data_IF_716755951241
#
_entry.id   IF_716755951241
#
_cell.length_a   1.000
_cell.length_b   1.000
_cell.length_c   1.000
_cell.angle_alpha   90.00
_cell.angle_beta   90.00
_cell.angle_gamma   90.00
#
_symmetry.space_group_name_H-M   'P 1'
#
loop_
_entity.id
_entity.type
_entity.pdbx_description
1 polymer ?
#
# COMPACT_ATOMS: atom_id res chain seq x y z
N UNK A 1 -8.26 -17.67 3.02
CA UNK A 1 -8.64 -16.62 1.71
C UNK A 1 -7.62 -15.66 1.16
N UNK A 2 -7.53 -15.91 0.00
CA UNK A 2 -5.74 -15.14 -0.37
C UNK A 2 -5.94 -14.07 -0.11
N UNK A 3 -4.90 -13.51 0.65
CA UNK A 3 -4.21 -12.66 0.65
C UNK A 3 -2.86 -12.64 -0.32
N UNK A 4 -3.24 -11.32 -1.40
CA UNK A 4 -2.53 -11.49 -2.53
C UNK A 4 -1.65 -10.67 -2.37
N UNK A 5 -0.51 -10.92 -1.91
CA UNK A 5 1.23 -10.44 -1.88
C UNK A 5 1.65 -10.38 -2.72
N UNK A 6 2.04 -9.01 -3.93
CA UNK A 6 2.85 -9.20 -5.08
C UNK A 6 4.19 -9.53 -4.78
N UNK A 7 5.13 -10.26 -4.63
CA UNK A 7 6.39 -10.87 -4.82
C UNK A 7 6.55 -10.82 -5.72
N UNK A 8 6.60 -10.11 -6.86
CA UNK A 8 7.55 -9.97 -8.25
C UNK A 8 6.89 -11.09 -9.08
N UNK A 9 5.42 -11.27 -9.25
CA UNK A 9 5.02 -12.48 -10.18
C UNK A 9 3.48 -12.45 -10.24
N UNK A 10 2.60 -11.10 -10.30
CA UNK A 10 1.48 -11.16 -10.60
C UNK A 10 0.99 -9.71 -11.19
N UNK A 11 0.42 -9.69 -12.16
CA UNK A 11 0.40 -8.40 -12.66
C UNK A 11 -0.36 -6.99 -12.28
N UNK A 12 -0.33 -6.32 -12.76
CA UNK A 12 -1.43 -5.03 -12.29
C UNK A 12 -2.76 -5.16 -12.38
N UNK A 13 -3.63 -4.92 -11.15
CA UNK A 13 -4.61 -5.35 -11.99
C UNK A 13 -5.63 -5.59 -13.48
N UNK A 14 -6.03 -6.13 -14.04
CA UNK A 14 -6.21 -6.15 -15.09
C UNK A 14 -7.32 -5.21 -15.56
N UNK A 15 -7.39 -4.77 -16.94
CA UNK A 15 -8.44 -2.95 -16.76
C UNK A 15 -9.79 -3.42 -16.69
N UNK A 16 -10.59 -4.84 -16.91
CA UNK A 16 -11.35 -5.06 -16.52
C UNK A 16 -11.85 -5.16 -15.07
N UNK A 17 -10.66 -5.37 -14.23
CA UNK A 17 -10.98 -5.71 -12.69
C UNK A 17 -10.98 -4.14 -12.12
N UNK A 18 -10.15 -3.22 -12.68
CA UNK A 18 -10.00 -2.19 -12.40
C UNK A 18 -11.58 -1.17 -13.31
N UNK A 19 -12.21 -1.20 -14.11
CA UNK A 19 -13.22 -1.09 -14.36
C UNK A 19 -14.82 -1.54 -13.65
N UNK A 20 -14.66 -2.77 -12.88
CA UNK A 20 -15.10 -3.38 -12.22
C UNK A 20 -15.47 -2.84 -10.89
N UNK A 21 -14.82 -2.42 -10.51
CA UNK A 21 -14.21 -2.31 -9.05
C UNK A 21 -13.80 -0.71 -8.62
N UNK A 22 -12.95 -0.11 -9.72
CA UNK A 22 -13.16 1.43 -9.63
C UNK A 22 -13.25 2.39 -10.63
N UNK A 23 -15.16 1.76 -10.31
CA UNK A 23 -16.09 2.90 -10.97
C UNK A 23 -16.64 2.92 -9.42
N UNK A 24 -16.96 4.88 -9.55
CA UNK A 24 -17.34 4.96 -8.11
C UNK A 24 -17.12 6.29 -7.52
N UNK A 25 -17.31 6.29 -6.44
CA UNK A 25 -17.03 7.76 -5.32
C UNK A 25 -15.90 6.85 -4.64
N UNK A 26 -14.79 7.44 -5.44
CA UNK A 26 -13.76 6.98 -4.51
C UNK A 26 -13.12 7.75 -3.05
N UNK A 27 -12.52 7.29 -1.71
CA UNK A 27 -11.96 7.94 -0.86
C UNK A 27 -10.36 7.75 -0.82
N UNK A 28 -9.64 8.64 -1.28
CA UNK A 28 -7.96 8.64 -1.23
C UNK A 28 -7.73 9.01 -0.16
N UNK A 29 -6.89 8.42 0.07
CA UNK A 29 -6.00 8.76 1.44
C UNK A 29 -4.82 8.32 1.00
N UNK A 30 -3.93 9.51 1.59
CA UNK A 30 -2.47 9.75 1.13
C UNK A 30 -1.55 9.35 3.25
N UNK A 31 -1.03 8.08 2.84
CA UNK A 31 -0.83 7.96 4.62
C UNK A 31 1.22 7.92 4.08
N UNK A 32 1.86 7.95 5.65
CA UNK A 32 3.27 7.74 5.17
C UNK A 32 3.85 9.11 5.01
N UNK A 33 5.46 9.32 4.79
CA UNK A 33 6.50 10.39 4.58
C UNK A 33 5.78 10.50 2.73
N UNK A 34 5.61 11.80 2.52
CA UNK A 34 5.44 12.47 1.28
C UNK A 34 4.19 11.88 0.53
N UNK A 35 3.80 11.29 1.67
CA UNK A 35 2.63 10.19 0.23
C UNK A 35 3.15 9.33 -0.34
N UNK A 36 3.59 8.16 0.19
CA UNK A 36 4.54 7.40 -0.38
C UNK A 36 3.49 6.36 -0.48
N UNK A 37 2.47 6.17 0.08
CA UNK A 37 1.79 5.18 0.41
C UNK A 37 0.42 5.78 0.10
N UNK A 38 -0.55 5.30 -0.32
CA UNK A 38 -1.74 5.73 -1.27
C UNK A 38 -2.93 4.42 -1.08
N UNK A 39 -3.46 5.05 -0.14
CA UNK A 39 -4.96 4.13 -0.07
C UNK A 39 -6.37 4.23 -0.52
N UNK A 40 -6.66 3.81 -1.65
CA UNK A 40 -7.93 4.25 -2.28
C UNK A 40 -9.16 3.24 -2.17
N UNK A 41 -10.01 3.64 -1.41
CA UNK A 41 -11.51 2.95 -0.96
C UNK A 41 -12.17 3.19 -1.84
N UNK A 42 -12.69 2.05 -2.14
CA UNK A 42 -14.61 1.70 -3.32
C UNK A 42 -15.28 1.27 -2.28
N UNK A 43 -16.75 1.17 -2.56
CA UNK A 43 -17.76 0.73 -2.26
C UNK A 43 -17.37 -0.42 -1.71
N UNK A 44 -16.92 -1.10 -2.41
CA UNK A 44 -16.64 -2.97 -2.29
C UNK A 44 -15.31 -3.07 -2.49
N UNK A 45 -14.51 -2.39 -2.45
CA UNK A 45 -12.50 -2.88 -3.14
C UNK A 45 -12.09 -1.63 -2.25
N UNK A 46 -10.57 -2.02 -2.36
CA UNK A 46 -9.58 -1.45 -1.88
C UNK A 46 -8.04 -1.57 -2.36
N UNK A 47 -7.91 -0.33 -2.67
CA UNK A 47 -6.44 -0.74 -3.68
C UNK A 47 -5.68 -0.09 -2.60
N UNK A 48 -4.25 -0.64 -2.40
CA UNK A 48 -3.51 0.20 -1.73
C UNK A 48 -1.83 0.06 -2.66
N UNK A 49 -1.38 1.15 -2.36
CA UNK A 49 -0.09 1.25 -3.33
C UNK A 49 0.95 1.96 -2.14
N UNK A 50 1.85 1.48 -2.82
CA UNK A 50 3.20 1.58 -1.85
C UNK A 50 4.26 2.27 -2.97
N UNK A 51 4.78 3.78 -3.38
CA UNK A 51 5.73 4.09 -4.25
C UNK A 51 7.07 3.50 -4.37
N UNK A 52 7.15 3.57 -2.79
CA UNK A 52 8.67 3.82 -1.93
C UNK A 52 8.89 2.14 -2.37
N UNK A 53 8.09 0.82 -2.38
CA UNK A 53 8.80 -0.15 -2.49
C UNK A 53 7.73 -0.92 -3.73
N UNK A 54 7.15 -0.25 -4.35
CA UNK A 54 6.84 -0.44 -5.37
C UNK A 54 5.50 -1.91 -5.29
N UNK A 55 5.01 -1.67 -4.28
CA UNK A 55 3.70 -2.60 -3.65
C UNK A 55 2.42 -2.16 -4.25
N UNK A 56 1.68 -2.99 -4.57
CA UNK A 56 0.24 -2.70 -5.89
C UNK A 56 -0.52 -3.69 -5.23
N UNK A 57 -1.35 -3.77 -4.27
CA UNK A 57 -2.52 -4.75 -3.74
C UNK A 57 -3.77 -4.31 -4.13
N UNK A 58 -4.59 -4.82 -4.59
CA UNK A 58 -5.94 -4.45 -4.45
C UNK A 58 -6.93 -6.16 -3.85
N UNK A 59 -7.46 -5.15 -2.73
CA UNK A 59 -8.32 -5.94 -1.70
C UNK A 59 -10.22 -5.95 -2.04
N UNK A 60 -10.03 -7.04 -2.95
CA UNK A 60 -12.08 -6.96 -3.53
C UNK A 60 -13.01 -7.92 -2.69
N UNK A 61 -13.96 -6.85 -1.94
CA UNK A 61 -14.79 -7.30 -1.20
C UNK A 61 -15.05 -6.98 0.29
N UNK A 62 -16.23 -6.48 0.73
CA UNK A 62 -16.09 -5.54 2.10
C UNK A 62 -15.02 -6.37 3.05
N UNK A 63 -15.13 -7.63 3.55
CA UNK A 63 -14.23 -8.41 4.79
C UNK A 63 -12.84 -8.34 4.26
N UNK A 64 -12.43 -7.87 2.64
CA UNK A 64 -10.99 -7.80 2.93
C UNK A 64 -10.79 -6.21 3.11
N UNK A 65 -11.45 -4.89 2.75
CA UNK A 65 -11.19 -3.85 2.65
C UNK A 65 -10.83 -3.44 4.14
N UNK A 66 -11.20 -4.03 5.42
CA UNK A 66 -10.73 -3.82 6.35
C UNK A 66 -9.51 -3.93 6.67
N UNK A 67 -8.84 -5.38 5.91
CA UNK A 67 -7.36 -5.63 5.91
C UNK A 67 -6.37 -4.48 5.54
N UNK A 68 -7.17 -3.81 4.04
CA UNK A 68 -6.42 -2.74 3.14
C UNK A 68 -6.28 -1.74 4.41
N UNK A 69 -6.87 -1.60 5.17
CA UNK A 69 -6.52 -0.46 6.41
C UNK A 69 -5.41 -0.61 6.86
N UNK A 70 -5.71 -1.96 7.66
CA UNK A 70 -4.16 -2.63 8.81
C UNK A 70 -2.88 -2.42 7.71
N UNK A 71 -3.34 -3.18 6.76
CA UNK A 71 -2.06 -3.53 5.84
C UNK A 71 -1.58 -2.03 5.80
N UNK A 72 -2.16 -0.67 5.41
CA UNK A 72 -1.45 0.07 5.06
C UNK A 72 -0.84 1.24 6.22
N UNK A 73 -1.77 1.08 7.55
CA UNK A 73 -0.77 1.39 8.31
C UNK A 73 0.30 0.57 8.80
N UNK A 74 0.52 -0.91 8.81
CA UNK A 74 1.54 -1.63 9.34
C UNK A 74 2.66 -1.13 7.93
N UNK A 75 2.08 -1.08 6.83
CA UNK A 75 3.51 -0.31 5.67
C UNK A 75 3.85 1.19 6.30
N UNK A 76 3.07 1.69 6.75
CA UNK A 76 3.66 3.61 6.95
C UNK A 76 4.79 2.91 8.38
N UNK A 77 3.98 1.89 9.42
CA UNK A 77 4.74 1.87 10.35
C UNK A 77 6.47 1.02 9.76
N UNK A 78 6.49 0.05 9.11
CA UNK A 78 7.65 -0.17 8.05
C UNK A 78 8.33 0.80 7.72
N UNK A 79 7.62 1.69 7.18
CA UNK A 79 8.65 2.74 6.45
C UNK A 79 9.22 3.94 7.28
N UNK A 80 8.44 4.19 8.28
CA UNK A 80 8.80 5.28 9.72
C UNK A 80 9.68 4.62 10.30
N UNK A 81 9.70 3.27 10.87
CA UNK A 81 11.28 2.44 10.95
C UNK A 81 12.32 1.97 10.49
N UNK A 82 11.76 2.10 8.88
CA UNK A 82 13.12 2.15 8.07
C UNK A 82 13.94 3.33 7.89
N UNK A 83 13.35 4.65 7.72
CA UNK A 83 13.60 5.93 7.68
C UNK A 83 14.46 6.35 9.02
N UNK A 84 14.23 5.86 10.14
CA UNK A 84 14.89 5.72 11.65
C UNK A 84 15.94 5.04 11.46
N UNK A 85 15.65 3.75 10.94
CA UNK A 85 16.99 3.30 10.64
C UNK A 85 18.46 3.41 9.54
N UNK A 86 17.62 4.33 8.82
CA UNK A 86 18.32 5.11 7.86
C UNK A 86 19.12 6.18 8.45
N UNK A 87 18.43 6.97 9.26
CA UNK A 87 18.71 8.10 9.73
C UNK A 87 19.99 7.97 10.96
N UNK A 88 20.15 6.80 11.80
CA UNK A 88 20.34 6.35 12.86
C UNK A 88 22.00 5.50 12.29
N UNK A 89 21.36 5.26 11.10
CA UNK A 89 22.89 5.29 10.57
C UNK A 89 23.84 6.44 9.83
N UNK A 90 24.73 7.15 10.61
CA UNK A 90 25.25 8.36 10.40
C UNK A 90 27.02 7.46 10.06
N UNK A 91 27.78 7.06 9.04
CA UNK A 91 29.06 6.68 8.20
C UNK A 91 29.92 7.53 9.34
N UNK A 92 29.79 8.19 10.31
CA UNK A 92 30.98 8.80 10.98
C UNK A 92 31.66 8.09 12.44
N UNK A 93 32.72 8.13 11.56
CA UNK A 93 33.86 7.65 12.72
C UNK A 93 35.51 6.67 12.08
N UNK A 94 35.89 7.65 10.96
CA UNK A 94 37.02 7.86 11.09
C UNK A 94 37.70 8.90 11.26
N UNK A 95 38.37 8.46 12.42
CA UNK A 95 39.31 9.28 13.41
C UNK A 95 40.24 8.77 14.07
#
# INVERSE_FOLDING_TARGET
MGIFRYENKYAAPSREQRERYMRGEVEEHHLGPDGSITLLLYEHAAYLKDDNDSIRILFTGDTDKVKAVEEAAAMVAYHQNREEAEASFHPGGTG
#
